data_IF_370900546592
#
_entry.id   IF_370900546592
#
_cell.length_a   1.000
_cell.length_b   1.000
_cell.length_c   1.000
_cell.angle_alpha   90.00
_cell.angle_beta   90.00
_cell.angle_gamma   90.00
#
_symmetry.space_group_name_H-M   'P 1'
#
loop_
_entity.id
_entity.type
_entity.pdbx_description
1 polymer ?
#
# COMPACT_ATOMS: atom_id res chain seq x y z
N UNK A 1 31.50 -2.66 23.74
CA UNK A 1 30.29 -1.68 23.58
C UNK A 1 28.87 -1.97 23.76
N UNK A 2 27.60 -1.51 24.59
CA UNK A 2 26.56 -2.12 24.26
C UNK A 2 26.05 -2.08 22.27
N UNK A 3 25.93 -3.01 21.97
CA UNK A 3 25.04 -3.06 20.63
C UNK A 3 23.62 -2.26 20.33
N UNK A 4 23.56 -1.37 19.74
CA UNK A 4 23.01 -0.65 19.91
C UNK A 4 21.40 -1.50 19.34
N UNK A 5 20.47 -0.85 19.54
CA UNK A 5 18.66 -1.35 18.87
C UNK A 5 18.49 -0.78 17.78
N UNK A 6 18.35 -1.62 16.61
CA UNK A 6 17.90 -1.49 15.20
C UNK A 6 16.48 -1.15 15.42
N UNK A 7 15.75 0.02 14.83
CA UNK A 7 14.80 -0.03 14.82
C UNK A 7 14.16 0.24 13.29
N UNK A 8 12.92 -0.31 13.52
CA UNK A 8 12.40 -0.68 11.29
C UNK A 8 11.07 -0.75 11.25
N UNK A 9 11.03 0.13 10.31
CA UNK A 9 9.01 0.74 10.17
C UNK A 9 8.63 -0.25 8.80
N UNK A 10 7.93 -0.93 8.67
CA UNK A 10 7.65 -1.79 7.61
C UNK A 10 6.41 -1.65 7.33
N UNK A 11 6.18 -1.27 5.87
CA UNK A 11 4.45 -0.98 5.24
C UNK A 11 4.32 -2.12 4.18
N UNK A 12 3.70 -3.07 4.78
CA UNK A 12 3.73 -4.10 4.46
C UNK A 12 2.20 -4.31 3.06
N UNK A 13 2.87 -3.79 1.75
CA UNK A 13 1.58 -3.72 1.11
C UNK A 13 1.56 -4.97 -0.22
N UNK A 14 0.18 -5.08 -0.86
CA UNK A 14 -0.35 -5.94 -1.34
C UNK A 14 0.68 -6.41 -3.00
N UNK A 15 0.72 -5.33 -3.24
CA UNK A 15 1.88 -5.45 -4.54
C UNK A 15 3.25 -5.01 -4.22
N UNK A 16 3.85 -4.01 -2.99
CA UNK A 16 5.09 -3.76 -2.93
C UNK A 16 4.95 -3.20 -1.41
N UNK A 17 6.41 -3.92 -1.07
CA UNK A 17 6.07 -3.52 0.40
C UNK A 17 7.30 -2.15 0.86
N UNK A 18 7.89 -1.49 1.77
CA UNK A 18 8.49 -0.87 2.16
C UNK A 18 9.13 -0.97 3.44
N UNK A 19 10.76 -0.88 3.58
CA UNK A 19 10.95 -1.01 4.53
C UNK A 19 12.04 0.13 4.92
N UNK A 20 12.14 0.73 6.10
CA UNK A 20 13.06 1.92 6.51
C UNK A 20 13.37 1.35 8.02
N UNK A 21 15.29 1.76 8.08
CA UNK A 21 15.66 1.44 9.59
C UNK A 21 16.31 2.46 9.83
N UNK A 22 16.33 2.05 11.58
CA UNK A 22 17.59 3.44 11.89
C UNK A 22 19.07 3.61 11.49
N UNK A 23 19.59 2.58 10.62
CA UNK A 23 20.38 1.87 10.15
C UNK A 23 20.85 2.94 8.76
N UNK A 24 19.85 3.71 8.32
CA UNK A 24 19.23 3.97 7.36
C UNK A 24 19.69 3.77 5.93
N UNK A 25 18.79 1.93 6.62
CA UNK A 25 18.39 1.49 4.81
C UNK A 25 16.97 1.60 4.72
N UNK A 26 16.97 2.31 3.55
CA UNK A 26 15.49 2.29 2.74
C UNK A 26 15.55 0.86 1.76
N UNK A 27 14.35 0.33 1.56
CA UNK A 27 14.00 -0.97 0.74
C UNK A 27 12.75 -0.57 -0.22
N UNK A 28 12.47 -0.73 -1.38
CA UNK A 28 11.31 -0.88 -1.64
C UNK A 28 11.45 -2.45 -2.72
N UNK A 29 10.74 -3.16 -2.32
CA UNK A 29 10.54 -4.31 -2.70
C UNK A 29 9.42 -5.16 -3.24
N UNK A 30 8.92 -5.86 -4.44
CA UNK A 30 7.43 -6.33 -4.52
C UNK A 30 7.23 -7.09 -4.11
N UNK A 31 6.05 -7.24 -3.38
CA UNK A 31 5.43 -8.38 -2.95
C UNK A 31 5.27 -9.10 -2.98
N UNK A 32 6.05 -10.36 -3.51
CA UNK A 32 6.24 -11.54 -4.49
C UNK A 32 7.63 -12.68 -4.24
N UNK A 33 6.74 -13.76 -4.10
CA UNK A 33 7.98 -15.01 -3.87
C UNK A 33 7.83 -15.99 -4.44
N UNK A 34 9.10 -16.00 -5.52
CA UNK A 34 9.12 -17.35 -6.49
C UNK A 34 9.83 -18.82 -5.60
N UNK A 35 9.26 -20.00 -6.18
CA UNK A 35 10.03 -21.11 -5.62
C UNK A 35 10.53 -21.80 -6.74
N UNK A 36 11.55 -22.54 -7.13
CA UNK A 36 11.84 -22.92 -8.30
C UNK A 36 10.81 -24.19 -8.93
N UNK A 37 9.93 -24.00 -9.91
CA UNK A 37 8.95 -25.20 -10.57
C UNK A 37 9.56 -26.59 -10.36
N UNK A 38 10.70 -26.78 -10.51
CA UNK A 38 11.24 -28.16 -10.78
C UNK A 38 12.97 -28.26 -10.04
N UNK A 39 13.32 -30.00 -10.11
CA UNK A 39 14.93 -29.69 -9.97
C UNK A 39 15.52 -29.33 -10.64
N UNK A 40 15.09 -28.97 -12.15
CA UNK A 40 16.40 -28.11 -13.25
C UNK A 40 15.67 -26.90 -13.18
N UNK A 41 15.29 -26.41 -12.73
CA UNK A 41 14.98 -24.54 -11.99
C UNK A 41 15.91 -24.39 -11.13
N UNK A 42 15.72 -25.73 -10.22
CA UNK A 42 16.33 -25.25 -8.67
C UNK A 42 18.20 -25.29 -8.89
N UNK A 43 18.39 -26.31 -10.12
CA UNK A 43 19.65 -26.40 -10.18
C UNK A 43 20.25 -25.15 -11.01
N UNK A 44 19.33 -24.64 -12.06
CA UNK A 44 19.78 -23.41 -12.54
C UNK A 44 19.99 -22.45 -11.90
N UNK A 45 18.88 -21.97 -10.95
CA UNK A 45 18.80 -20.85 -10.30
C UNK A 45 19.90 -20.63 -9.06
N UNK A 46 20.02 -21.88 -8.23
CA UNK A 46 21.01 -22.15 -6.99
C UNK A 46 20.62 -21.68 -6.44
N UNK A 47 18.86 -21.51 -6.00
CA UNK A 47 18.39 -21.13 -4.43
C UNK A 47 16.91 -21.64 -4.76
N UNK A 48 16.16 -22.03 -3.73
CA UNK A 48 15.04 -22.60 -3.10
C UNK A 48 14.11 -21.89 -3.14
N UNK A 49 14.40 -19.96 -3.12
CA UNK A 49 13.49 -18.95 -3.02
C UNK A 49 13.88 -17.35 -3.12
N UNK A 50 12.96 -17.09 -4.09
CA UNK A 50 13.44 -15.87 -4.98
C UNK A 50 12.35 -14.90 -4.25
N UNK A 51 13.27 -13.22 -4.00
CA UNK A 51 11.97 -12.21 -3.44
C UNK A 51 11.90 -11.08 -4.94
N UNK A 52 10.84 -10.66 -5.16
CA UNK A 52 10.71 -9.17 -5.49
C UNK A 52 10.68 -8.64 -6.96
N UNK A 53 11.62 -8.32 -7.63
CA UNK A 53 12.16 -7.99 -9.07
C UNK A 53 13.01 -8.99 -9.67
N UNK A 54 13.37 -10.02 -8.50
CA UNK A 54 14.37 -10.85 -9.17
C UNK A 54 13.33 -12.53 -9.16
N UNK A 55 12.51 -12.59 -8.56
CA UNK A 55 11.28 -13.56 -8.81
C UNK A 55 10.30 -13.89 -10.21
N UNK A 56 10.36 -12.38 -10.62
CA UNK A 56 9.62 -11.63 -11.36
C UNK A 56 10.71 -11.59 -12.89
N UNK A 57 11.76 -11.75 -12.47
CA UNK A 57 12.13 -11.30 -13.68
C UNK A 57 12.99 -13.38 -13.76
N UNK A 58 12.97 -14.22 -13.00
CA UNK A 58 12.60 -15.45 -13.59
C UNK A 58 11.84 -16.54 -13.52
N UNK A 59 10.34 -15.50 -13.49
CA UNK A 59 8.93 -15.90 -13.64
C UNK A 59 9.03 -17.87 -14.61
N UNK A 60 9.63 -17.80 -15.12
CA UNK A 60 9.32 -18.57 -16.10
C UNK A 60 9.72 -19.99 -15.74
N UNK A 61 10.84 -19.72 -14.81
CA UNK A 61 11.50 -21.16 -14.34
C UNK A 61 10.55 -20.83 -12.65
N UNK A 62 9.89 -20.11 -12.39
CA UNK A 62 9.54 -20.06 -10.93
C UNK A 62 7.92 -20.04 -10.95
N UNK A 63 7.55 -21.23 -9.62
CA UNK A 63 6.07 -20.93 -8.99
C UNK A 63 6.09 -19.17 -8.34
N UNK A 64 5.12 -18.14 -9.13
CA UNK A 64 5.30 -17.11 -8.14
C UNK A 64 3.67 -17.50 -7.09
N UNK A 65 4.07 -16.37 -5.68
CA UNK A 65 3.36 -16.23 -4.66
C UNK A 65 3.28 -14.86 -4.44
N UNK A 66 2.05 -14.33 -4.42
CA UNK A 66 1.50 -12.99 -3.57
C UNK A 66 0.79 -13.74 -2.59
N UNK A 67 1.71 -13.45 -1.28
CA UNK A 67 0.61 -14.02 -0.20
C UNK A 67 -0.44 -12.83 0.50
N UNK A 68 -0.40 -11.74 0.06
CA UNK A 68 -1.12 -10.36 0.50
C UNK A 68 -2.18 -10.84 -0.91
N UNK A 69 -3.83 -10.28 0.03
CA UNK A 69 -4.91 -10.05 -0.98
C UNK A 69 -5.70 -8.68 0.01
N UNK A 70 -5.82 -7.90 -0.65
CA UNK A 70 -6.18 -6.63 0.06
C UNK A 70 -5.58 -5.99 1.41
N UNK A 71 -4.19 -6.23 1.01
CA UNK A 71 -3.57 -5.76 2.21
C UNK A 71 -3.75 -6.70 3.10
N UNK A 72 -4.51 -7.59 3.44
CA UNK A 72 -4.11 -8.89 4.58
C UNK A 72 -3.76 -10.70 4.08
N UNK A 73 -2.97 -11.17 4.83
CA UNK A 73 -2.61 -12.60 4.20
C UNK A 73 -3.65 -13.54 4.40
N UNK A 74 -3.49 -13.85 2.89
CA UNK A 74 -3.74 -15.17 2.80
C UNK A 74 -4.26 -16.45 3.95
N UNK A 75 -5.47 -16.88 4.05
CA UNK A 75 -5.16 -17.70 5.27
C UNK A 75 -4.74 -19.26 4.73
N UNK A 76 -3.84 -19.55 4.19
CA UNK A 76 -3.54 -21.01 3.93
C UNK A 76 -2.14 -21.01 4.73
N UNK A 77 -1.96 -22.16 5.26
CA UNK A 77 -0.19 -22.10 5.73
C UNK A 77 0.73 -21.93 4.73
N UNK A 78 0.36 -22.05 3.52
CA UNK A 78 1.54 -21.88 2.59
C UNK A 78 2.04 -20.39 2.49
N UNK A 79 0.86 -19.51 2.32
CA UNK A 79 1.51 -18.18 2.14
C UNK A 79 1.22 -17.55 3.76
N UNK A 80 1.10 -17.86 4.73
CA UNK A 80 2.05 -17.70 6.13
C UNK A 80 3.15 -17.58 6.20
N UNK A 81 3.60 -18.69 5.44
CA UNK A 81 4.92 -19.27 5.93
C UNK A 81 5.90 -18.48 4.65
N UNK A 82 5.26 -17.68 3.53
CA UNK A 82 5.64 -17.04 2.65
C UNK A 82 6.03 -15.85 2.95
N UNK A 83 4.40 -15.14 3.52
CA UNK A 83 4.95 -13.84 4.04
C UNK A 83 6.13 -14.07 5.14
N UNK A 84 6.24 -14.76 6.35
CA UNK A 84 7.08 -15.28 7.01
C UNK A 84 8.69 -14.83 6.61
N UNK A 85 8.74 -15.76 5.35
CA UNK A 85 10.03 -15.65 4.52
C UNK A 85 10.56 -14.39 4.47
N UNK A 86 9.32 -13.17 3.51
CA UNK A 86 9.53 -12.34 3.13
C UNK A 86 9.38 -11.01 3.97
N UNK A 87 9.32 -11.19 4.82
CA UNK A 87 9.88 -10.35 6.22
C UNK A 87 10.80 -10.52 6.60
N UNK A 88 11.21 -11.77 6.87
CA UNK A 88 12.41 -12.06 7.11
C UNK A 88 13.60 -11.45 6.43
N UNK A 89 12.99 -11.64 4.83
CA UNK A 89 13.91 -11.18 4.16
C UNK A 89 14.46 -9.75 3.95
N UNK A 90 12.95 -9.10 4.22
CA UNK A 90 12.92 -7.49 4.23
C UNK A 90 14.33 -6.94 5.53
N UNK A 91 13.73 -7.55 6.71
CA UNK A 91 14.34 -7.30 7.72
C UNK A 91 15.99 -7.57 7.57
N UNK A 92 16.05 -8.97 6.63
CA UNK A 92 17.72 -9.53 6.59
C UNK A 92 18.39 -8.51 5.71
N UNK A 93 17.74 -6.96 4.83
CA UNK A 93 18.25 -6.46 4.31
C UNK A 93 19.06 -5.18 4.66
N UNK A 94 18.74 -5.18 6.35
CA UNK A 94 19.06 -4.09 7.30
C UNK A 94 20.64 -4.66 8.35
N UNK A 95 20.81 -5.73 8.05
CA UNK A 95 22.07 -5.94 8.30
C UNK A 95 21.82 -6.21 10.13
N UNK A 96 20.57 -7.12 10.33
CA UNK A 96 20.12 -7.29 12.01
C UNK A 96 20.96 -7.96 12.70
N UNK A 97 21.91 -8.65 12.09
CA UNK A 97 23.04 -8.99 13.10
C UNK A 97 24.36 -8.57 13.63
N UNK A 98 24.37 -7.42 13.20
CA UNK A 98 24.70 -6.05 13.90
C UNK A 98 24.51 -5.78 15.26
N UNK A 99 23.35 -6.22 15.52
CA UNK A 99 22.60 -5.48 16.67
C UNK A 99 22.37 -6.53 17.67
N UNK A 100 21.94 -5.90 18.99
CA UNK A 100 21.89 -7.19 19.93
C UNK A 100 20.10 -7.15 20.13
N UNK A 101 19.39 -5.98 19.48
CA UNK A 101 17.97 -6.35 19.39
C UNK A 101 17.34 -5.55 18.21
N UNK A 102 16.54 -6.04 17.59
CA UNK A 102 15.23 -5.39 16.41
C UNK A 102 14.17 -5.26 16.88
N UNK A 103 13.94 -4.19 17.12
CA UNK A 103 11.91 -3.68 16.88
C UNK A 103 11.67 -3.45 15.73
N UNK A 104 10.56 -3.63 15.67
CA UNK A 104 9.78 -3.10 14.01
C UNK A 104 8.33 -3.05 14.67
N UNK A 105 7.76 -1.63 13.61
CA UNK A 105 6.43 -1.13 13.54
C UNK A 105 6.03 -1.91 11.78
N UNK A 106 4.74 -2.66 12.13
CA UNK A 106 4.59 -3.24 10.64
C UNK A 106 2.97 -2.67 10.44
N UNK A 107 3.16 -1.88 9.37
CA UNK A 107 1.92 -1.17 8.66
C UNK A 107 0.40 -2.50 8.46
N UNK A 108 -0.16 -2.23 8.79
CA UNK A 108 -1.73 -3.12 8.11
C UNK A 108 -2.77 -2.03 7.76
N UNK A 109 -3.21 -2.97 6.86
CA UNK A 109 -4.69 -2.18 6.46
C UNK A 109 -5.79 -1.53 7.57
N UNK A 110 -6.63 -0.49 7.54
CA UNK A 110 -7.28 0.46 8.39
C UNK A 110 -8.10 -0.81 9.17
N UNK A 111 -9.02 -1.74 8.59
CA UNK A 111 -9.89 -2.43 9.62
C UNK A 111 -9.20 -3.76 9.40
N UNK A 112 -7.73 -3.79 9.58
CA UNK A 112 -7.52 -5.21 9.82
C UNK A 112 -7.64 -5.96 11.31
N UNK A 113 -8.49 -7.51 10.79
CA UNK A 113 -8.83 -7.87 12.20
C UNK A 113 -8.06 -8.14 13.09
N UNK A 114 -8.24 -8.43 14.20
CA UNK A 114 -6.94 -9.30 15.28
C UNK A 114 -6.15 -10.52 14.82
N UNK A 115 -7.11 -11.22 13.91
CA UNK A 115 -6.61 -12.48 13.26
C UNK A 115 -5.31 -12.05 12.71
N UNK A 116 -5.69 -11.14 11.31
CA UNK A 116 -4.71 -10.62 10.19
C UNK A 116 -3.38 -10.20 11.00
N UNK A 117 -3.81 -8.95 12.01
CA UNK A 117 -2.75 -8.55 12.86
C UNK A 117 -1.86 -9.43 13.73
N UNK A 118 -2.48 -10.82 14.17
CA UNK A 118 -1.69 -11.63 14.92
C UNK A 118 -0.63 -12.64 13.83
N UNK A 119 -1.58 -12.71 12.48
CA UNK A 119 -1.09 -13.97 11.53
C UNK A 119 0.50 -12.87 11.08
N UNK A 120 0.27 -11.32 11.19
CA UNK A 120 1.31 -10.64 10.45
C UNK A 120 2.61 -10.72 11.57
N UNK A 121 2.21 -10.54 13.35
CA UNK A 121 2.98 -10.51 14.03
C UNK A 121 3.68 -11.95 14.24
N UNK A 122 2.97 -13.07 14.13
CA UNK A 122 3.54 -14.84 13.58
C UNK A 122 4.56 -14.39 12.80
N UNK A 123 3.91 -13.64 11.71
CA UNK A 123 4.91 -13.40 10.83
C UNK A 123 6.62 -12.77 11.24
N UNK A 124 6.41 -11.75 11.65
CA UNK A 124 7.96 -11.12 12.05
C UNK A 124 8.97 -11.98 13.29
N UNK A 125 7.69 -12.71 14.14
CA UNK A 125 8.16 -13.11 15.09
C UNK A 125 9.67 -13.45 15.62
N UNK A 126 9.69 -14.60 14.06
CA UNK A 126 11.23 -15.30 14.15
C UNK A 126 12.28 -14.39 14.12
N UNK A 127 12.58 -12.58 13.37
CA UNK A 127 13.59 -12.05 12.94
C UNK A 127 13.51 -10.52 13.64
N UNK A 128 12.35 -10.15 14.78
CA UNK A 128 12.44 -9.53 15.79
C UNK A 128 12.23 -10.20 17.07
N UNK A 129 12.85 -9.25 18.23
CA UNK A 129 12.70 -9.10 19.43
C UNK A 129 11.75 -8.52 19.82
N UNK A 130 11.13 -7.50 19.24
CA UNK A 130 9.65 -6.79 19.28
C UNK A 130 8.89 -6.04 18.30
N UNK A 131 7.60 -6.07 18.12
CA UNK A 131 6.71 -5.79 17.09
C UNK A 131 5.86 -4.94 17.68
N UNK A 132 4.91 -4.17 17.02
CA UNK A 132 3.60 -3.49 16.73
C UNK A 132 3.31 -2.97 15.75
N UNK A 133 1.82 -3.90 15.71
CA UNK A 133 1.02 -3.50 14.29
C UNK A 133 0.19 -2.33 14.20
N UNK A 134 0.41 -1.20 13.41
CA UNK A 134 -0.11 -0.21 13.37
C UNK A 134 -0.71 -0.04 12.31
N UNK A 135 -2.07 0.54 11.75
CA UNK A 135 -2.47 0.86 10.63
C UNK A 135 -1.87 1.79 9.69
N UNK A 136 -2.07 1.61 8.62
CA UNK A 136 -1.48 2.67 7.57
C UNK A 136 -1.49 4.07 6.99
N UNK A 137 -2.39 4.20 7.36
CA UNK A 137 -2.96 5.73 7.44
C UNK A 137 -2.66 6.62 8.44
N UNK A 138 -2.70 5.67 9.78
CA UNK A 138 -1.88 6.31 11.11
C UNK A 138 -0.64 6.07 11.15
N UNK A 139 -0.06 5.53 10.17
CA UNK A 139 1.51 5.58 10.22
C UNK A 139 1.72 6.55 9.24
N UNK A 140 1.06 7.03 8.32
CA UNK A 140 1.21 8.29 7.33
C UNK A 140 0.98 9.79 8.18
N UNK A 141 0.10 9.41 8.92
CA UNK A 141 -0.51 10.72 10.03
C UNK A 141 0.97 11.15 10.69
N UNK A 142 1.49 10.04 11.14
CA UNK A 142 2.25 9.79 12.33
C UNK A 142 3.56 10.24 11.42
N UNK A 143 4.21 10.12 10.63
CA UNK A 143 5.53 10.63 9.24
C UNK A 143 5.37 12.04 9.34
N UNK A 144 4.06 12.41 9.31
CA UNK A 144 3.68 13.72 8.69
C UNK A 144 3.99 14.70 9.85
N UNK A 145 3.80 14.49 11.14
CA UNK A 145 3.44 14.96 12.44
C UNK A 145 1.81 15.47 12.61
N UNK A 146 1.18 14.98 11.98
CA UNK A 146 -0.46 15.62 11.58
C UNK A 146 -1.47 14.72 12.39
N UNK A 147 -1.16 14.74 13.54
CA UNK A 147 -2.02 13.87 14.63
C UNK A 147 -3.02 14.19 14.67
N UNK A 148 -3.64 15.91 15.10
CA UNK A 148 -4.38 16.41 15.27
C UNK A 148 -5.54 16.62 14.23
N UNK A 149 -6.79 16.26 14.25
CA UNK A 149 -7.85 16.17 13.63
C UNK A 149 -7.78 16.55 11.92
N UNK A 150 -6.72 15.18 11.70
CA UNK A 150 -6.43 14.73 10.51
C UNK A 150 -7.53 13.76 9.73
N UNK A 151 -7.70 13.28 8.06
CA UNK A 151 -8.35 12.83 7.59
C UNK A 151 -7.13 12.00 6.69
N UNK A 152 -6.60 10.98 7.03
CA UNK A 152 -5.74 10.13 6.12
C UNK A 152 -6.65 9.68 5.29
N UNK A 153 -6.34 9.13 3.43
CA UNK A 153 -7.01 8.78 2.62
C UNK A 153 -5.42 8.42 2.32
N UNK A 154 -5.02 6.70 2.25
CA UNK A 154 -4.07 6.09 1.68
C UNK A 154 -4.89 4.99 0.79
N UNK A 155 -4.33 5.48 -0.36
CA UNK A 155 -4.73 4.65 -1.90
C UNK A 155 -3.64 3.99 -2.11
N UNK A 156 -3.38 2.80 -2.02
CA UNK A 156 -2.52 1.41 -2.05
C UNK A 156 -2.79 0.36 -3.36
N UNK A 157 -2.48 -0.40 -3.61
CA UNK A 157 -2.31 -1.55 -4.56
C UNK A 157 -3.93 -2.12 -4.65
N UNK A 158 -4.07 -2.69 -3.35
CA UNK A 158 -5.26 -3.76 -3.08
C UNK A 158 -6.60 -3.21 -2.51
N UNK A 159 -6.15 -1.87 -1.43
CA UNK A 159 -7.09 -0.84 -0.25
C UNK A 159 -7.12 0.32 -0.64
N UNK A 160 -7.92 0.82 -0.34
CA UNK A 160 -8.30 2.09 -0.19
C UNK A 160 -8.47 2.34 1.50
N UNK A 161 -7.27 2.98 2.38
CA UNK A 161 -7.43 3.40 3.92
C UNK A 161 -7.88 4.03 3.93
N UNK A 162 -8.63 4.45 5.36
CA UNK A 162 -8.98 5.98 5.46
C UNK A 162 -9.00 5.54 7.01
N UNK A 163 -8.61 7.36 7.80
CA UNK A 163 -8.45 7.28 9.25
C UNK A 163 -8.53 8.59 9.51
N UNK A 164 -9.37 8.89 10.75
CA UNK A 164 -9.45 10.06 11.43
C UNK A 164 -8.52 9.83 12.47
N UNK A 165 -7.40 10.95 12.67
CA UNK A 165 -6.26 11.13 13.70
C UNK A 165 -6.62 12.25 14.86
N UNK A 166 -6.86 11.95 16.15
CA UNK A 166 -7.33 12.89 17.13
C UNK A 166 -5.92 12.63 18.33
N UNK A 167 -4.82 13.02 17.55
CA UNK A 167 -3.69 12.65 18.66
C UNK A 167 -3.76 11.49 19.69
N UNK A 168 -4.33 9.97 19.20
CA UNK A 168 -4.56 9.02 19.90
C UNK A 168 -4.16 7.72 18.67
N UNK A 169 -4.03 6.06 19.13
CA UNK A 169 -4.39 5.80 18.06
C UNK A 169 -5.41 5.14 17.60
N UNK A 170 -5.86 5.47 16.51
CA UNK A 170 -7.50 5.12 16.01
C UNK A 170 -8.05 4.10 16.48
N UNK A 171 -9.43 4.50 16.89
CA UNK A 171 -10.01 3.01 17.14
C UNK A 171 -10.95 2.31 15.99
N UNK A 172 -11.49 1.47 15.87
CA UNK A 172 -12.45 0.58 14.97
C UNK A 172 -13.71 1.96 14.34
N UNK A 173 -13.82 2.95 14.77
CA UNK A 173 -15.12 3.40 14.28
C UNK A 173 -14.01 4.81 13.46
N UNK A 174 -12.86 4.88 14.12
CA UNK A 174 -12.50 5.74 13.09
C UNK A 174 -11.70 5.77 12.11
N UNK A 175 -11.88 4.44 11.63
CA UNK A 175 -11.26 3.86 10.44
C UNK A 175 -11.88 2.93 9.17
N UNK A 176 -11.54 2.89 8.05
CA UNK A 176 -12.85 2.70 6.89
C UNK A 176 -11.76 1.57 5.97
N UNK A 177 -11.90 0.69 5.46
CA UNK A 177 -11.27 0.22 4.03
C UNK A 177 -12.08 0.20 2.94
N UNK A 178 -11.72 -0.04 1.52
CA UNK A 178 -12.03 -0.47 0.75
C UNK A 178 -11.77 -1.21 -0.52
N UNK A 179 -11.84 -2.13 -1.23
CA UNK A 179 -11.25 -2.42 -2.30
C UNK A 179 -11.15 -1.83 -3.49
N UNK A 180 -11.56 -0.72 -3.47
CA UNK A 180 -11.89 0.69 -4.90
C UNK A 180 -10.13 1.46 -4.56
N UNK A 181 -9.16 0.37 -5.14
CA UNK A 181 -7.68 0.83 -5.43
C UNK A 181 -7.22 0.72 -6.24
N UNK A 182 -5.37 0.36 -6.35
CA UNK A 182 -5.14 -0.02 -8.09
C UNK A 182 -5.11 -0.83 -9.03
N UNK A 183 -5.59 -2.36 -8.03
CA UNK A 183 -5.66 -2.97 -8.44
C UNK A 183 -7.33 -3.11 -9.11
N UNK A 184 -8.15 -2.55 -8.91
CA UNK A 184 -9.21 -1.86 -9.31
C UNK A 184 -8.79 -1.34 -10.25
N UNK A 185 -8.32 -0.03 -10.40
CA UNK A 185 -8.10 1.03 -11.29
C UNK A 185 -7.43 -0.54 -12.47
N UNK A 186 -6.77 -0.76 -12.32
CA UNK A 186 -5.97 -1.89 -13.67
C UNK A 186 -7.25 -2.93 -14.25
N UNK A 187 -8.01 -3.20 -13.22
CA UNK A 187 -9.25 -4.16 -13.96
C UNK A 187 -10.22 -3.40 -14.49
N UNK A 188 -10.77 -2.11 -14.48
CA UNK A 188 -10.94 -1.06 -14.85
C UNK A 188 -10.62 -1.03 -16.01
N UNK A 189 -9.58 -0.36 -16.23
CA UNK A 189 -8.48 -0.18 -17.89
C UNK A 189 -8.88 -1.22 -18.41
N UNK A 190 -8.60 -2.85 -18.14
CA UNK A 190 -8.73 -3.46 -19.20
C UNK A 190 -9.97 -3.50 -19.78
N UNK A 191 -11.42 -3.52 -18.48
CA UNK A 191 -12.37 -3.59 -19.44
C UNK A 191 -13.22 -2.38 -20.22
N UNK A 192 -12.68 -1.20 -20.11
CA UNK A 192 -12.51 -0.46 -20.36
C UNK A 192 -12.61 -0.68 -21.91
N UNK A 193 -11.02 -0.56 -22.25
CA UNK A 193 -9.71 -1.26 -23.61
C UNK A 193 -10.81 -2.15 -24.28
N UNK A 194 -10.83 -3.64 -23.42
CA UNK A 194 -11.95 -4.41 -24.05
C UNK A 194 -13.10 -3.91 -24.62
N UNK A 195 -14.04 -2.90 -24.09
CA UNK A 195 -15.22 -2.63 -24.55
C UNK A 195 -14.85 -1.72 -25.75
N UNK A 196 -14.01 -0.70 -25.80
CA UNK A 196 -13.45 -0.54 -26.97
C UNK A 196 -13.53 -0.44 -28.16
N UNK A 197 -12.46 -1.37 -27.92
CA UNK A 197 -11.31 -2.35 -28.98
C UNK A 197 -11.70 -3.89 -28.91
N UNK A 198 -12.68 -4.10 -29.56
CA UNK A 198 -13.20 -6.03 -29.27
C UNK A 198 -12.24 -6.67 -29.99
N UNK A 199 -11.54 -7.57 -29.47
CA UNK A 199 -10.80 -8.56 -29.34
C UNK A 199 -9.42 -8.60 -29.08
N UNK A 200 -9.24 -7.16 -27.88
CA UNK A 200 -8.18 -6.45 -27.49
C UNK A 200 -7.65 -7.43 -26.10
N UNK A 201 -5.88 -8.12 -26.71
CA UNK A 201 -5.60 -8.72 -24.93
C UNK A 201 -4.98 -7.72 -24.30
N UNK A 202 -5.48 -7.49 -23.16
CA UNK A 202 -4.86 -6.56 -22.63
C UNK A 202 -4.45 -7.17 -21.02
N UNK A 203 -3.50 -7.69 -21.08
CA UNK A 203 -2.77 -8.34 -19.17
C UNK A 203 -2.69 -7.12 -18.34
N UNK A 204 -2.87 -7.58 -17.21
CA UNK A 204 -2.80 -7.14 -15.50
C UNK A 204 -1.86 -6.44 -15.52
N UNK A 205 -0.44 -6.56 -16.01
CA UNK A 205 0.78 -6.35 -15.65
C UNK A 205 0.71 -4.72 -16.96
N UNK A 206 0.30 -4.87 -18.41
CA UNK A 206 0.15 -3.93 -19.19
C UNK A 206 -1.01 -2.77 -18.47
N UNK A 207 -1.97 -2.70 -17.86
CA UNK A 207 -2.98 -2.43 -17.59
C UNK A 207 -1.95 -1.70 -16.25
N UNK A 208 -1.66 -1.98 -15.45
CA UNK A 208 -0.53 -1.65 -14.29
C UNK A 208 0.39 -0.58 -15.16
N UNK A 209 1.06 -0.83 -15.79
CA UNK A 209 2.26 0.15 -16.68
C UNK A 209 1.07 1.66 -17.00
N UNK A 210 0.29 1.11 -17.93
CA UNK A 210 -0.49 2.01 -18.62
C UNK A 210 -1.44 3.33 -17.30
N UNK A 211 -1.62 2.53 -16.25
CA UNK A 211 -2.04 3.24 -15.49
C UNK A 211 -0.71 4.19 -14.58
N UNK A 212 0.06 3.23 -14.24
CA UNK A 212 1.66 4.23 -13.58
C UNK A 212 2.20 5.07 -14.30
N UNK A 213 1.91 5.16 -15.24
CA UNK A 213 2.85 5.95 -16.88
C UNK A 213 2.08 7.20 -17.34
N UNK A 214 0.33 7.06 -16.77
CA UNK A 214 -0.99 7.69 -17.70
C UNK A 214 -1.80 8.02 -16.92
N UNK A 215 -1.94 7.48 -15.50
CA UNK A 215 -3.13 8.07 -14.74
C UNK A 215 -3.82 9.26 -14.54
N UNK A 216 -4.99 9.72 -14.69
CA UNK A 216 -5.42 11.10 -14.88
C UNK A 216 -7.17 10.99 -14.38
N UNK A 217 -7.26 12.52 -14.09
CA UNK A 217 -8.89 12.41 -13.65
C UNK A 217 -9.31 13.60 -14.51
N UNK A 218 -10.53 13.86 -14.90
CA UNK A 218 -11.07 15.06 -15.60
C UNK A 218 -9.94 16.24 -15.18
N UNK A 219 -10.34 16.40 -14.10
CA UNK A 219 -9.79 18.03 -13.51
C UNK A 219 -7.96 18.23 -13.94
N UNK A 220 -7.63 17.29 -14.63
CA UNK A 220 -6.22 17.16 -15.25
C UNK A 220 -5.79 16.47 -16.50
N UNK A 221 -6.61 16.47 -17.29
CA UNK A 221 -6.09 15.90 -18.57
C UNK A 221 -5.01 16.05 -18.97
N UNK A 222 -4.30 15.00 -19.96
CA UNK A 222 -3.30 15.61 -20.48
C UNK A 222 -3.50 15.81 -21.72
N UNK A 223 -2.12 16.91 -22.07
CA UNK A 223 -2.18 17.48 -23.86
C UNK A 223 -2.56 16.89 -24.50
N UNK A 224 -1.80 15.97 -24.68
CA UNK A 224 -1.41 14.34 -25.67
C UNK A 224 -2.58 13.67 -25.59
N UNK A 225 -2.83 12.36 -26.62
CA UNK A 225 -3.61 11.28 -26.27
C UNK A 225 -2.90 10.33 -25.89
N UNK A 226 -3.44 9.36 -25.05
CA UNK A 226 -2.61 8.07 -24.60
C UNK A 226 -2.32 7.46 -25.52
N UNK A 227 -1.40 7.09 -26.37
CA UNK A 227 -1.06 5.80 -27.32
C UNK A 227 -0.53 5.01 -26.96
N UNK A 228 -1.19 3.88 -27.19
CA UNK A 228 -0.31 2.58 -26.54
C UNK A 228 -0.29 1.38 -27.39
N UNK A 229 0.77 0.82 -27.64
CA UNK A 229 0.81 -0.75 -28.45
C UNK A 229 0.31 -2.36 -27.80
N UNK A 230 -0.47 -2.39 -28.28
CA UNK A 230 -0.95 -4.08 -27.71
C UNK A 230 -1.64 -4.60 -29.15
N UNK A 231 -1.82 -5.89 -28.89
CA UNK A 231 -2.20 -6.49 -30.33
C UNK A 231 -3.82 -6.84 -29.99
N UNK A 232 -4.47 -7.19 -31.25
CA UNK A 232 -6.04 -7.10 -31.49
C UNK A 232 -5.59 -8.43 -32.42
N UNK A 233 -6.19 -9.62 -32.26
CA UNK A 233 -6.45 -10.64 -33.37
C UNK A 233 -5.33 -11.33 -33.52
N UNK A 234 -3.77 -10.91 -32.67
CA UNK A 234 -2.68 -11.41 -33.56
C UNK A 234 -1.61 -10.16 -34.54
N UNK A 235 -2.35 -8.77 -34.40
CA UNK A 235 -1.92 -7.93 -35.51
C UNK A 235 -1.51 -6.68 -33.83
N UNK A 236 0.05 -6.42 -34.37
CA UNK A 236 0.29 -4.98 -33.07
C UNK A 236 -0.42 -3.32 -34.19
N UNK A 237 -0.90 -3.12 -32.89
CA UNK A 237 -1.56 -1.71 -33.04
C UNK A 237 -0.98 -0.83 -32.08
N UNK A 238 -1.17 0.27 -32.47
CA UNK A 238 -1.04 1.67 -31.95
C UNK A 238 -2.57 2.09 -31.58
N UNK A 239 -3.28 2.07 -30.54
CA UNK A 239 -4.24 2.96 -30.09
C UNK A 239 -4.41 3.91 -29.06
N UNK A 240 -5.36 4.92 -29.43
CA UNK A 240 -5.69 5.54 -28.46
C UNK A 240 -6.59 5.36 -27.06
N UNK A 241 -5.99 4.91 -25.74
CA UNK A 241 -6.43 4.69 -24.54
C UNK A 241 -7.01 6.29 -23.51
N UNK A 242 -6.65 7.25 -24.13
CA UNK A 242 -6.99 8.29 -23.21
C UNK A 242 -8.43 7.97 -22.23
N UNK A 243 -9.60 8.08 -22.94
CA UNK A 243 -10.82 7.82 -22.35
C UNK A 243 -11.15 6.65 -21.57
N UNK A 244 -10.38 5.69 -22.04
CA UNK A 244 -10.37 4.47 -20.91
C UNK A 244 -9.77 4.41 -19.58
N UNK A 245 -8.37 5.34 -19.38
CA UNK A 245 -7.59 5.71 -18.65
C UNK A 245 -8.70 6.25 -17.36
N UNK A 246 -9.07 7.48 -18.23
CA UNK A 246 -9.50 8.55 -17.48
C UNK A 246 -11.04 8.08 -16.81
N UNK A 247 -12.12 7.02 -17.00
CA UNK A 247 -13.32 6.55 -17.02
C UNK A 247 -12.48 5.52 -15.40
N UNK A 248 -11.63 4.51 -15.79
CA UNK A 248 -10.85 3.97 -15.06
C UNK A 248 -10.67 4.46 -13.80
N UNK A 249 -9.78 5.36 -13.92
CA UNK A 249 -9.18 6.67 -12.70
C UNK A 249 -10.34 7.22 -11.94
N UNK A 250 -11.65 7.62 -12.49
CA UNK A 250 -12.46 8.49 -11.73
C UNK A 250 -13.70 7.47 -11.08
N UNK A 251 -13.55 6.01 -11.60
CA UNK A 251 -14.44 4.90 -10.97
C UNK A 251 -14.44 4.65 -9.51
N UNK A 252 -13.10 5.20 -8.75
CA UNK A 252 -12.91 4.94 -7.44
C UNK A 252 -13.00 6.15 -6.38
N UNK A 253 -13.06 7.84 -7.49
CA UNK A 253 -13.43 8.59 -6.91
C UNK A 253 -14.82 8.77 -6.13
N UNK A 254 -15.93 8.26 -6.20
CA UNK A 254 -17.36 8.04 -5.77
C UNK A 254 -16.85 7.45 -4.30
N UNK A 255 -17.05 5.60 -4.47
CA UNK A 255 -16.87 5.26 -2.94
C UNK A 255 -15.80 5.99 -1.80
N UNK A 256 -14.87 7.15 -2.72
CA UNK A 256 -13.81 7.78 -1.38
C UNK A 256 -14.67 8.53 -0.99
N UNK A 257 -15.00 8.95 -1.38
CA UNK A 257 -15.98 10.29 -1.27
C UNK A 257 -17.13 9.78 -0.62
N UNK A 258 -17.73 9.06 -0.38
CA UNK A 258 -18.69 8.46 0.38
C UNK A 258 -18.22 7.83 1.51
N UNK A 259 -17.40 7.49 1.57
CA UNK A 259 -16.34 6.93 2.84
C UNK A 259 -15.69 8.09 3.45
N UNK A 260 -15.14 9.39 3.34
CA UNK A 260 -15.08 10.23 3.87
C UNK A 260 -16.01 10.84 4.20
N UNK A 261 -17.10 11.05 3.45
CA UNK A 261 -18.66 12.05 4.12
C UNK A 261 -19.41 11.23 5.36
N UNK A 262 -18.93 9.38 5.48
CA UNK A 262 -19.13 8.77 6.20
C UNK A 262 -18.44 8.97 7.75
N UNK A 263 -17.36 8.77 7.49
CA UNK A 263 -15.92 9.13 8.43
C UNK A 263 -16.21 10.93 9.04
N UNK A 264 -16.36 11.80 8.34
CA UNK A 264 -16.70 12.91 8.99
C UNK A 264 -17.86 13.11 9.72
N UNK A 265 -19.49 12.47 9.01
CA UNK A 265 -20.57 12.53 9.69
C UNK A 265 -20.47 11.78 11.08
N UNK A 266 -20.13 10.94 11.30
CA UNK A 266 -19.66 10.14 12.44
C UNK A 266 -18.84 10.65 13.38
N UNK A 267 -18.04 11.67 13.31
CA UNK A 267 -17.48 12.40 14.05
C UNK A 267 -18.33 13.58 14.64
N UNK A 268 -17.51 14.09 15.89
CA UNK A 268 -17.97 15.33 16.46
C UNK A 268 -18.22 16.66 15.73
N UNK A 269 -19.41 17.05 15.67
CA UNK A 269 -19.79 17.95 14.75
C UNK A 269 -19.09 19.21 15.22
N UNK A 270 -18.30 19.45 16.22
CA UNK A 270 -17.47 20.26 16.62
C UNK A 270 -16.27 20.37 15.44
N UNK A 271 -15.54 19.13 15.12
CA UNK A 271 -14.35 19.26 14.54
C UNK A 271 -14.38 19.19 12.82
N UNK A 272 -15.86 18.80 12.44
CA UNK A 272 -16.45 18.90 11.11
C UNK A 272 -15.51 19.83 10.16
N UNK A 273 -15.25 20.61 10.33
CA UNK A 273 -14.46 21.72 9.70
C UNK A 273 -13.05 21.46 9.95
N UNK A 274 -12.15 21.31 10.56
CA UNK A 274 -10.99 20.98 10.77
C UNK A 274 -10.81 19.48 9.90
N UNK A 275 -11.67 18.17 10.28
CA UNK A 275 -11.67 16.83 9.12
C UNK A 275 -11.04 17.52 7.70
N UNK A 276 -12.09 18.80 7.15
CA UNK A 276 -12.50 18.91 5.78
C UNK A 276 -11.33 19.81 5.12
N UNK A 277 -10.64 20.16 6.01
CA UNK A 277 -9.62 21.40 5.72
C UNK A 277 -8.43 20.76 5.86
N UNK A 278 -8.09 19.53 6.67
CA UNK A 278 -6.81 18.80 7.12
C UNK A 278 -6.99 17.42 6.52
N UNK A 279 -7.43 17.26 5.43
CA UNK A 279 -7.40 15.58 4.55
C UNK A 279 -6.21 15.50 4.05
N UNK A 280 -5.59 14.25 4.09
CA UNK A 280 -4.26 13.80 3.58
C UNK A 280 -4.44 12.93 2.47
N UNK A 281 -3.66 13.10 1.25
CA UNK A 281 -3.77 12.08 0.20
C UNK A 281 -2.60 11.36 0.33
N UNK A 282 -2.36 10.34 0.10
CA UNK A 282 -1.22 8.84 0.42
C UNK A 282 -1.61 8.01 -0.23
N UNK A 283 -0.10 7.28 -0.31
CA UNK A 283 -0.32 5.66 -1.01
C UNK A 283 0.07 5.65 -2.40
N UNK A 284 0.53 5.11 -3.08
CA UNK A 284 0.91 4.70 -4.76
C UNK A 284 -0.30 5.41 -5.34
N UNK A 285 -1.64 5.23 -5.43
CA UNK A 285 -2.94 5.67 -5.57
C UNK A 285 -3.11 7.17 -5.62
N UNK A 286 -2.59 8.24 -4.99
CA UNK A 286 -2.30 9.20 -4.75
C UNK A 286 -1.82 10.19 -6.07
N UNK A 287 -1.11 9.30 -6.78
CA UNK A 287 -0.29 9.76 -8.16
C UNK A 287 -0.81 10.10 -9.41
N UNK A 288 -2.32 9.49 -9.14
CA UNK A 288 -3.18 9.77 -10.38
C UNK A 288 -3.50 11.01 -10.18
N UNK A 289 -3.14 11.71 -11.57
CA UNK A 289 -2.83 12.91 -11.85
C UNK A 289 -4.43 13.97 -11.95
N UNK A 290 -4.73 14.91 -10.60
CA UNK A 290 -5.65 15.58 -10.59
C UNK A 290 -6.94 15.12 -9.36
N UNK A 291 -6.03 14.19 -8.72
CA UNK A 291 -7.48 13.44 -7.55
C UNK A 291 -7.49 13.94 -6.75
N UNK A 292 -6.48 14.43 -5.85
CA UNK A 292 -7.12 15.53 -4.78
C UNK A 292 -8.01 16.55 -5.04
N UNK A 293 -7.55 17.53 -6.39
CA UNK A 293 -8.48 18.46 -6.84
C UNK A 293 -10.26 17.92 -7.18
N UNK A 294 -10.02 16.51 -7.81
CA UNK A 294 -11.39 15.71 -7.93
C UNK A 294 -12.01 15.65 -6.51
N UNK A 295 -11.49 15.19 -5.50
CA UNK A 295 -12.07 15.10 -4.57
C UNK A 295 -12.35 16.28 -3.82
N UNK A 296 -12.06 17.02 -3.83
CA UNK A 296 -12.13 18.74 -2.99
C UNK A 296 -13.37 18.89 -3.71
N UNK A 297 -13.68 19.02 -5.09
CA UNK A 297 -14.76 19.09 -6.08
C UNK A 297 -16.09 18.22 -5.63
N UNK A 298 -15.93 17.24 -5.59
CA UNK A 298 -16.97 16.35 -5.48
C UNK A 298 -17.56 16.60 -3.65
N UNK A 299 -16.48 16.77 -2.80
CA UNK A 299 -16.44 17.46 -1.44
C UNK A 299 -17.04 18.71 -0.89
N UNK A 300 -17.27 19.81 -2.18
CA UNK A 300 -17.22 20.72 -1.93
C UNK A 300 -18.98 21.19 -1.69
N UNK A 301 -19.63 20.35 -1.66
CA UNK A 301 -21.13 20.49 -0.66
C UNK A 301 -21.03 20.16 0.50
N UNK A 302 -20.04 19.81 0.88
CA UNK A 302 -19.98 19.97 2.77
C UNK A 302 -19.29 21.24 2.73
N UNK A 303 -18.74 22.34 2.44
CA UNK A 303 -18.17 23.80 2.64
C UNK A 303 -16.59 23.51 2.47
N UNK A 304 -15.95 24.48 2.97
CA UNK A 304 -14.27 24.36 2.33
C UNK A 304 -13.31 22.93 3.14
N UNK A 305 -13.19 22.18 1.28
CA UNK A 305 -12.12 21.30 1.73
C UNK A 305 -11.06 21.34 1.40
N UNK A 306 -9.90 21.08 1.76
CA UNK A 306 -8.55 21.11 1.33
C UNK A 306 -8.07 19.58 1.31
N UNK A 307 -7.60 19.10 0.45
CA UNK A 307 -6.65 17.74 -0.08
C UNK A 307 -5.79 17.80 -0.12
N UNK A 308 -4.40 17.68 0.97
CA UNK A 308 -3.24 17.94 0.83
C UNK A 308 -2.67 16.28 0.06
N UNK A 309 -2.01 16.56 -1.28
CA UNK A 309 -1.49 14.97 -2.05
C UNK A 309 -0.12 15.18 -1.22
N UNK A 310 0.53 14.33 -0.70
CA UNK A 310 1.91 13.83 -0.21
C UNK A 310 3.00 13.94 -1.40
N UNK A 311 4.11 14.08 -0.88
CA UNK A 311 5.64 14.07 -2.19
C UNK A 311 6.06 13.05 -2.57
N UNK A 312 5.99 12.65 -1.00
CA UNK A 312 6.70 10.85 -1.05
C UNK A 312 5.47 10.11 -0.73
N UNK A 313 4.52 8.99 -1.64
CA UNK A 313 3.52 8.75 -1.02
C UNK A 313 3.84 7.03 -0.78
N UNK A 314 4.70 6.63 -1.16
CA UNK A 314 5.48 5.26 -1.23
C UNK A 314 5.77 4.71 -0.01
N UNK A 315 6.90 5.65 0.69
CA UNK A 315 7.49 5.65 1.95
C UNK A 315 6.77 6.14 3.29
N UNK A 316 6.10 6.79 3.07
CA UNK A 316 5.57 7.81 4.45
C UNK A 316 4.81 6.41 5.28
N UNK A 317 4.73 5.64 4.57
CA UNK A 317 3.87 4.60 5.89
C UNK A 317 4.80 3.62 7.09
N UNK A 318 6.34 3.24 5.71
CA UNK A 318 7.43 2.79 6.87
C UNK A 318 8.41 4.06 7.74
N UNK A 319 8.47 5.25 6.92
CA UNK A 319 8.83 6.20 7.93
C UNK A 319 7.77 6.90 9.48
N UNK A 320 7.02 6.23 8.95
CA UNK A 320 6.13 6.66 10.24
C UNK A 320 5.90 5.71 11.34
N UNK A 321 5.89 4.31 10.75
CA UNK A 321 6.49 3.06 11.78
C UNK A 321 7.99 3.26 12.08
N UNK A 322 8.56 3.78 11.74
CA UNK A 322 10.11 3.48 11.83
C UNK A 322 10.33 4.87 13.13
N UNK A 323 9.74 6.35 12.58
CA UNK A 323 9.40 6.98 14.09
C UNK A 323 8.61 6.26 15.31
N UNK A 324 7.89 5.88 14.93
CA UNK A 324 7.17 5.43 15.94
C UNK A 324 7.92 4.23 16.97
N UNK A 325 8.33 3.19 16.37
CA UNK A 325 9.35 2.24 16.90
C UNK A 325 10.67 2.88 17.76
N UNK A 326 11.11 3.88 17.63
CA UNK A 326 11.73 5.06 18.01
C UNK A 326 11.84 5.52 18.93
N UNK A 327 10.22 5.96 19.10
CA UNK A 327 9.64 7.00 20.20
C UNK A 327 9.03 5.86 21.21
N UNK A 328 8.05 4.79 20.57
CA UNK A 328 7.98 3.62 21.73
C UNK A 328 8.67 2.80 22.81
N UNK A 329 9.70 2.58 22.78
CA UNK A 329 10.74 2.11 23.51
C UNK A 329 11.06 3.17 24.67
N UNK A 330 11.10 4.23 24.73
CA UNK A 330 11.14 5.57 25.95
C UNK A 330 10.23 5.19 26.79
N UNK A 331 8.89 4.28 26.28
CA UNK A 331 7.93 3.64 26.78
C UNK A 331 7.39 2.61 27.17
N UNK A 332 8.77 2.45 28.23
CA UNK A 332 8.83 0.57 28.58
C UNK A 332 7.96 0.20 28.78
N UNK A 333 6.82 -0.11 28.40
CA UNK A 333 5.97 -1.69 28.67
C UNK A 333 4.75 -1.61 27.38
N UNK A 334 5.11 -2.09 26.24
CA UNK A 334 4.47 -2.56 24.73
C UNK A 334 5.22 -4.40 24.68
N UNK A 335 4.16 -4.56 26.37
CA UNK A 335 3.70 -6.17 25.80
C UNK A 335 2.00 -5.97 25.43
N UNK A 336 1.99 -6.34 24.40
CA UNK A 336 0.55 -7.32 23.99
C UNK A 336 -0.09 -7.72 25.08
N UNK A 337 -1.25 -6.90 25.36
CA UNK A 337 -2.64 -7.78 26.29
C UNK A 337 -2.28 -8.92 26.17
N UNK A 338 -1.59 -9.95 27.01
CA UNK A 338 -1.82 -11.06 27.11
C UNK A 338 -3.50 -11.71 27.59
N UNK A 339 -4.14 -12.51 26.72
CA UNK A 339 -5.61 -12.80 26.51
C UNK A 339 -6.52 -11.72 26.09
#
# INVERSE_FOLDING_TARGET
MAKETLYIGIDLGTFRSVMVSSASHEVEELTVIGTPKDPVARNFLKRDVLFGEEALKNRLALNLYRPLELGVIKDTPEDRQYIAHFITHLIGLSDPEDYDRVVAVIGAPAEASHVDKTAIFDAAAGSVNAAMIISEPFAVAYALDMLEHTLVIDIGAGTTDLCRVYGTIPGPGDQMHTGFAGDYVDSQIIKEVQAKYNGAQVTKDMARRWKEQHSFVSTSPPEDPIMVDFSIEGKAMTLDITDCVQRACESIVDPIVENVKKLISESNPEFHDEFRRNMVLAGGGSGIRGLGAMIERRLSDMGDVNVHVVDDPVRLGAMGGLRLSMEAVSYTHLTLPTT
#
